data_IF_335447062218
#
_entry.id   IF_335447062218
#
_cell.length_a   1.000
_cell.length_b   1.000
_cell.length_c   1.000
_cell.angle_alpha   90.00
_cell.angle_beta   90.00
_cell.angle_gamma   90.00
#
_symmetry.space_group_name_H-M   'P 1'
#
loop_
_entity.id
_entity.type
_entity.pdbx_description
1 polymer ?
#
# COMPACT_ATOMS: atom_id res chain seq x y z
N UNK A 1 -10.18 -17.38 -5.52
CA UNK A 1 -10.76 -16.76 -7.50
C UNK A 1 -9.57 -15.31 -7.25
N UNK A 2 -8.86 -15.53 -7.96
CA UNK A 2 -8.08 -13.65 -8.19
C UNK A 2 -9.25 -13.00 -8.75
N UNK A 3 -9.24 -11.84 -7.89
CA UNK A 3 -9.86 -11.20 -8.61
C UNK A 3 -9.17 -9.75 -9.27
N UNK A 4 -9.89 -9.84 -10.52
CA UNK A 4 -9.39 -9.42 -11.40
C UNK A 4 -10.16 -7.57 -11.24
N UNK A 5 -10.58 -7.29 -10.75
CA UNK A 5 -11.32 -5.89 -10.36
C UNK A 5 -10.03 -4.82 -9.92
N UNK A 6 -9.41 -4.26 -10.88
CA UNK A 6 -7.98 -3.50 -10.49
C UNK A 6 -8.80 -2.15 -9.65
N UNK A 7 -9.63 -1.33 -9.94
CA UNK A 7 -10.56 -0.86 -8.84
C UNK A 7 -10.65 -1.10 -7.66
N UNK A 8 -11.22 -2.30 -7.56
CA UNK A 8 -11.10 -3.28 -6.18
C UNK A 8 -9.59 -2.73 -5.76
N UNK A 9 -9.38 -3.72 -5.99
CA UNK A 9 -7.34 -3.90 -5.68
C UNK A 9 -7.10 -2.13 -5.14
N UNK A 10 -7.32 -0.90 -5.95
CA UNK A 10 -6.57 0.34 -5.72
C UNK A 10 -7.42 0.75 -4.60
N UNK A 11 -8.53 0.34 -4.40
CA UNK A 11 -9.94 1.00 -3.52
C UNK A 11 -9.13 -0.13 -2.20
N UNK A 12 -8.67 -0.88 -2.20
CA UNK A 12 -8.77 -1.61 -0.92
C UNK A 12 -6.92 -1.13 -0.45
N UNK A 13 -5.66 -1.07 -1.44
CA UNK A 13 -4.46 -0.97 -0.65
C UNK A 13 -4.89 0.80 -0.73
N UNK A 14 -5.30 1.78 -1.03
CA UNK A 14 -5.85 3.01 -0.37
C UNK A 14 -6.37 2.88 0.78
N UNK A 15 -7.32 2.45 1.16
CA UNK A 15 -7.73 2.52 2.61
C UNK A 15 -7.28 1.48 3.29
N UNK A 16 -6.64 0.46 3.21
CA UNK A 16 -5.23 -0.15 4.08
C UNK A 16 -4.22 0.76 4.44
N UNK A 17 -3.83 1.23 3.80
CA UNK A 17 -2.15 1.54 3.37
C UNK A 17 -2.04 3.48 3.44
N UNK A 18 -2.48 3.60 1.77
CA UNK A 18 -2.42 4.75 1.14
C UNK A 18 -2.63 5.56 2.11
N UNK A 19 -3.93 5.91 2.47
CA UNK A 19 -4.83 6.81 3.28
C UNK A 19 -4.06 7.95 4.24
N UNK A 20 -3.41 6.52 5.43
CA UNK A 20 -2.56 7.00 6.72
C UNK A 20 -1.68 7.90 6.03
N UNK A 21 -0.83 7.38 4.65
CA UNK A 21 0.25 8.14 4.21
C UNK A 21 -0.17 9.83 4.16
N UNK A 22 -1.11 9.34 3.28
CA UNK A 22 -1.94 10.82 2.76
C UNK A 22 -2.20 11.97 3.98
N UNK A 23 -2.55 11.59 4.93
CA UNK A 23 -2.99 12.18 6.27
C UNK A 23 -1.71 12.50 7.02
N UNK A 24 -0.88 11.66 6.86
CA UNK A 24 0.63 12.04 7.70
C UNK A 24 1.28 13.31 6.88
N UNK A 25 1.58 13.04 5.59
CA UNK A 25 2.21 14.19 4.71
C UNK A 25 0.72 15.80 5.04
N UNK A 26 -0.29 15.16 4.73
CA UNK A 26 -0.98 16.07 4.92
C UNK A 26 -0.93 17.42 5.69
N UNK A 27 -1.03 16.34 7.24
CA UNK A 27 -0.63 16.74 8.96
C UNK A 27 0.86 18.05 8.99
N UNK A 28 1.61 17.01 8.11
CA UNK A 28 2.85 17.94 8.13
C UNK A 28 2.93 19.12 7.30
N UNK A 29 2.25 19.68 6.34
CA UNK A 29 2.12 20.86 5.75
C UNK A 29 1.37 21.54 6.08
N UNK A 30 -0.11 21.29 6.71
CA UNK A 30 -0.67 21.99 7.81
C UNK A 30 -0.01 22.83 9.03
N UNK A 31 1.29 21.87 9.28
CA UNK A 31 1.58 22.73 10.83
C UNK A 31 3.13 23.52 10.25
N UNK A 32 3.28 23.08 8.58
CA UNK A 32 4.25 24.29 7.99
C UNK A 32 3.82 25.27 7.87
N UNK A 33 2.36 25.22 7.78
CA UNK A 33 1.62 26.90 7.28
C UNK A 33 1.90 26.58 4.67
N UNK A 34 2.00 25.46 4.87
CA UNK A 34 2.47 24.96 3.27
C UNK A 34 1.07 24.76 2.89
N UNK A 35 1.06 24.39 1.55
CA UNK A 35 -0.42 24.24 0.72
C UNK A 35 -0.64 22.62 0.95
N UNK A 36 -1.79 22.03 1.52
CA UNK A 36 -1.85 20.83 1.83
C UNK A 36 -1.71 20.30 1.12
N UNK A 37 -2.59 20.43 -0.01
CA UNK A 37 -3.44 19.54 -1.00
C UNK A 37 -1.94 18.66 -1.74
N UNK A 38 -0.82 19.60 -1.94
CA UNK A 38 0.01 18.91 -2.99
C UNK A 38 1.04 17.95 -2.26
N UNK A 39 0.70 18.10 -0.79
CA UNK A 39 1.35 16.54 -0.03
C UNK A 39 0.29 15.92 0.77
N UNK A 40 -0.57 15.96 0.11
CA UNK A 40 -1.97 14.93 0.85
C UNK A 40 -1.68 13.86 -1.18
N UNK A 41 -1.93 14.87 -1.97
CA UNK A 41 -1.59 13.99 -3.21
C UNK A 41 -0.11 13.21 -3.31
N UNK A 42 0.49 14.00 -2.84
CA UNK A 42 1.79 13.34 -2.96
C UNK A 42 1.82 11.88 -2.24
N UNK A 43 1.43 11.94 -0.90
CA UNK A 43 1.70 11.24 0.56
C UNK A 43 0.63 9.83 -0.40
N UNK A 44 -0.53 10.35 -1.13
CA UNK A 44 -1.61 9.45 -2.02
C UNK A 44 -0.85 8.38 -2.72
N UNK A 45 -0.09 8.80 -3.13
CA UNK A 45 0.61 8.40 -4.60
C UNK A 45 1.71 7.78 -4.37
N UNK A 46 2.38 8.37 -3.21
CA UNK A 46 3.62 7.42 -2.57
C UNK A 46 3.14 6.20 -1.62
N UNK A 47 1.87 6.37 -1.01
CA UNK A 47 1.41 5.27 -0.55
C UNK A 47 0.96 3.74 -1.31
N UNK A 48 0.45 4.29 -2.46
CA UNK A 48 0.23 3.46 -3.28
C UNK A 48 0.86 2.75 -3.93
N UNK A 49 2.49 3.25 -4.10
CA UNK A 49 3.20 3.08 -4.65
C UNK A 49 4.19 1.76 -3.65
N UNK A 50 3.82 2.72 -2.47
CA UNK A 50 4.33 1.62 -1.71
C UNK A 50 3.80 0.16 -1.03
N UNK A 51 2.34 0.34 -1.38
CA UNK A 51 1.78 -1.29 -1.05
C UNK A 51 1.73 -1.84 -2.58
N UNK A 52 2.11 -1.49 -3.51
CA UNK A 52 2.44 -2.25 -5.18
C UNK A 52 3.58 -3.25 -5.08
N UNK A 53 4.65 -2.29 -4.13
CA UNK A 53 5.87 -2.83 -4.18
C UNK A 53 5.97 -3.91 -3.22
N UNK A 54 5.41 -3.57 -1.85
CA UNK A 54 4.59 -4.49 -0.83
C UNK A 54 4.75 -6.00 -1.59
N UNK A 55 3.03 -5.89 -2.12
CA UNK A 55 2.53 -6.63 -2.35
C UNK A 55 3.29 -7.56 -3.66
N UNK A 56 4.15 -6.93 -4.02
CA UNK A 56 5.19 -7.49 -5.53
C UNK A 56 6.41 -8.60 -4.66
N UNK A 57 6.68 -8.05 -3.52
CA UNK A 57 7.91 -8.32 -2.52
C UNK A 57 7.24 -9.90 -2.08
N UNK A 58 6.46 -9.42 -1.18
CA UNK A 58 5.14 -11.04 -1.27
C UNK A 58 5.38 -12.40 -1.94
N UNK A 59 4.89 -11.94 -3.30
CA UNK A 59 4.31 -12.59 -4.33
C UNK A 59 6.32 -13.34 -4.77
N UNK A 60 7.17 -12.37 -4.71
CA UNK A 60 8.19 -13.19 -5.45
C UNK A 60 9.55 -13.51 -4.56
N UNK A 61 9.20 -12.97 -2.82
CA UNK A 61 10.04 -14.20 -2.12
C UNK A 61 9.53 -15.29 -1.74
N UNK A 62 10.26 -16.02 -2.46
CA UNK A 62 10.33 -17.27 -3.24
C UNK A 62 11.54 -17.74 -1.77
N UNK A 63 11.38 -18.15 -0.36
CA UNK A 63 11.53 -18.53 0.59
C UNK A 63 13.56 -19.01 0.80
N UNK A 64 14.31 -18.01 -0.32
CA UNK A 64 15.71 -18.14 0.70
C UNK A 64 15.87 -16.54 1.05
N UNK A 65 15.21 -15.85 1.06
CA UNK A 65 15.20 -14.05 1.23
C UNK A 65 15.11 -13.66 2.38
N UNK A 66 13.83 -14.63 3.19
CA UNK A 66 13.16 -13.65 3.84
C UNK A 66 12.69 -14.43 5.69
N UNK A 67 13.68 -15.76 5.16
CA UNK A 67 14.01 -16.51 7.10
C UNK A 67 12.85 -17.03 7.46
N UNK A 68 11.68 -17.02 7.11
CA UNK A 68 10.22 -17.39 7.58
C UNK A 68 8.72 -18.11 6.30
N UNK A 69 8.87 -19.12 6.87
CA UNK A 69 7.77 -19.27 5.48
C UNK A 69 6.92 -18.74 4.83
N UNK A 70 7.39 -18.44 3.55
CA UNK A 70 5.86 -17.78 2.37
C UNK A 70 4.67 -18.80 2.65
N UNK A 71 3.72 -18.34 2.67
CA UNK A 71 2.32 -18.58 2.54
C UNK A 71 0.89 -17.96 3.91
N UNK A 72 1.28 -17.39 4.23
CA UNK A 72 0.64 -17.16 5.48
C UNK A 72 -1.25 -15.61 4.87
N UNK A 73 -0.62 -15.18 3.82
CA UNK A 73 -1.45 -14.45 3.11
C UNK A 73 -2.38 -15.46 2.30
N UNK A 74 -2.02 -16.53 1.41
CA UNK A 74 -2.88 -17.32 0.72
C UNK A 74 -3.91 -18.51 1.95
N UNK A 75 -2.83 -18.59 3.32
CA UNK A 75 -3.90 -19.45 3.78
C UNK A 75 -4.83 -18.35 4.42
N UNK A 76 -4.83 -17.27 4.63
CA UNK A 76 -5.84 -16.22 4.93
C UNK A 76 -6.98 -15.86 4.06
N UNK A 77 -7.01 -15.90 2.92
CA UNK A 77 -7.70 -15.95 1.85
C UNK A 77 -7.20 -14.57 1.31
N UNK A 78 -6.52 -13.71 1.85
CA UNK A 78 -6.24 -12.76 0.83
C UNK A 78 -5.59 -12.32 -0.40
N UNK A 79 -6.01 -12.11 -1.16
CA UNK A 79 -5.85 -12.00 -2.79
C UNK A 79 -4.81 -10.76 -3.13
N UNK A 80 -3.31 -11.14 -2.75
CA UNK A 80 -2.60 -10.22 -3.29
C UNK A 80 -2.34 -10.38 -5.05
N UNK A 81 -2.02 -9.79 -5.33
CA UNK A 81 -2.08 -9.97 -6.83
C UNK A 81 -1.14 -10.86 -8.25
#
# INVERSE_FOLDING_TARGET
KFNINKEAYLKMIYNKTAVLIEASARCGAILAGLYEKDFAEYGKNLGLAFQMIDDILDIKSDEKILGKPAMNDFKEGKTTL
#
